data_IF_856971213456
#
_entry.id   IF_856971213456
#
_cell.length_a   1.000
_cell.length_b   1.000
_cell.length_c   1.000
_cell.angle_alpha   90.00
_cell.angle_beta   90.00
_cell.angle_gamma   90.00
#
_symmetry.space_group_name_H-M   'P 1'
#
loop_
_entity.id
_entity.type
_entity.pdbx_description
1 polymer ?
#
# COMPACT_ATOMS: atom_id res chain seq x y z
N UNK A 1 -3.09 2.48 -7.07
CA UNK A 1 -4.46 2.47 -6.06
C UNK A 1 -4.25 3.34 -4.49
N UNK A 2 -5.50 3.75 -4.24
CA UNK A 2 -5.30 4.96 -3.24
C UNK A 2 -6.05 4.62 -1.77
N UNK A 3 -6.11 3.16 -1.69
CA UNK A 3 -6.85 2.76 -0.54
C UNK A 3 -5.63 1.97 0.24
N UNK A 4 -5.75 2.23 2.03
CA UNK A 4 -5.02 1.46 2.53
C UNK A 4 -5.39 0.78 3.70
N UNK A 5 -4.38 0.37 3.91
CA UNK A 5 -4.81 -0.94 5.12
C UNK A 5 -3.96 -0.42 6.61
N UNK A 6 -4.43 -0.64 7.62
CA UNK A 6 -3.63 -0.28 8.52
C UNK A 6 -4.03 -1.30 9.65
N UNK A 7 -2.88 -1.97 9.72
CA UNK A 7 -2.08 -3.24 10.64
C UNK A 7 -1.88 -2.99 11.92
N UNK A 8 -1.72 -3.76 12.98
CA UNK A 8 -1.09 -4.02 14.33
C UNK A 8 -1.80 -3.20 14.80
N UNK A 9 -3.89 -2.88 14.83
CA UNK A 9 -3.96 -2.08 16.00
C UNK A 9 -4.72 -2.64 17.24
N UNK A 10 -4.75 -1.96 17.91
CA UNK A 10 -5.11 -2.49 19.31
C UNK A 10 -5.84 -3.23 19.55
N UNK A 11 -7.28 -3.66 19.94
CA UNK A 11 -8.77 -3.95 20.29
C UNK A 11 -9.17 -2.84 20.37
N UNK A 12 -8.62 -1.39 20.96
CA UNK A 12 -9.35 -0.19 21.36
C UNK A 12 -9.41 0.36 20.58
N UNK A 13 -8.72 0.57 19.79
CA UNK A 13 -8.43 1.69 18.77
C UNK A 13 -9.78 2.26 18.28
N UNK A 14 -9.87 3.14 18.04
CA UNK A 14 -11.22 4.17 17.55
C UNK A 14 -10.93 4.39 16.31
N UNK A 15 -11.97 4.92 15.14
CA UNK A 15 -11.28 5.66 14.09
C UNK A 15 -11.37 6.80 14.15
N UNK A 16 -11.54 8.00 15.01
CA UNK A 16 -11.66 8.92 15.88
C UNK A 16 -9.89 9.41 16.43
N UNK A 17 -9.06 7.73 16.83
CA UNK A 17 -7.73 8.04 17.52
C UNK A 17 -6.94 7.98 15.93
N UNK A 18 -7.92 7.03 15.15
CA UNK A 18 -6.57 6.86 13.42
C UNK A 18 -6.86 8.60 12.88
N UNK A 19 -8.10 8.83 13.27
CA UNK A 19 -8.47 10.37 12.43
C UNK A 19 -7.32 11.61 12.56
N UNK A 20 -7.31 11.53 14.05
CA UNK A 20 -6.41 12.12 14.65
C UNK A 20 -4.75 12.38 14.47
N UNK A 21 -4.21 10.83 14.36
CA UNK A 21 -2.90 10.82 13.82
C UNK A 21 -2.91 10.90 12.36
N UNK A 22 -3.60 10.99 11.23
CA UNK A 22 -3.55 11.04 10.12
C UNK A 22 -3.66 13.12 9.84
N UNK A 23 -3.89 13.39 10.65
CA UNK A 23 -4.19 14.83 10.70
C UNK A 23 -2.95 15.43 11.48
N UNK A 24 -2.22 14.70 12.64
CA UNK A 24 -1.04 15.43 12.91
C UNK A 24 0.11 14.86 12.01
N UNK A 25 -0.04 14.03 11.04
CA UNK A 25 0.76 13.96 10.12
C UNK A 25 0.60 14.50 8.61
N UNK A 26 -0.32 15.69 9.07
CA UNK A 26 -0.49 15.93 7.44
C UNK A 26 -0.85 15.43 6.72
N UNK A 27 -1.69 14.21 6.70
CA UNK A 27 -1.37 13.22 5.43
C UNK A 27 -3.25 13.66 5.16
N UNK A 28 -3.48 13.77 4.52
CA UNK A 28 -5.11 14.50 3.70
C UNK A 28 -5.71 12.92 3.67
N UNK A 29 -6.92 12.45 4.07
CA UNK A 29 -7.23 11.07 3.81
C UNK A 29 -8.89 11.54 3.37
N UNK A 30 -9.56 10.72 2.44
CA UNK A 30 -11.05 10.85 1.98
C UNK A 30 -11.99 9.91 2.41
N UNK A 31 -12.81 10.38 2.82
CA UNK A 31 -14.02 9.35 3.40
C UNK A 31 -13.93 9.05 4.95
N UNK A 32 -14.77 7.88 5.45
CA UNK A 32 -13.95 7.12 6.49
C UNK A 32 -13.00 6.39 6.75
N UNK A 33 -12.47 6.38 8.10
CA UNK A 33 -12.05 4.81 8.85
C UNK A 33 -13.24 3.98 9.12
N UNK A 34 -12.54 2.84 8.66
CA UNK A 34 -13.22 1.85 8.32
C UNK A 34 -12.29 0.61 9.25
N UNK A 35 -12.56 0.75 10.79
CA UNK A 35 -12.16 0.35 11.12
C UNK A 35 -12.74 -1.55 11.77
N UNK A 36 -11.71 -2.12 11.97
CA UNK A 36 -12.04 -3.85 12.03
C UNK A 36 -11.32 -4.08 13.58
N UNK A 37 -11.27 -5.31 14.02
CA UNK A 37 -10.59 -6.35 15.21
C UNK A 37 -9.11 -6.31 14.85
N UNK A 38 -8.22 -5.65 15.04
CA UNK A 38 -6.77 -5.28 14.77
C UNK A 38 -5.96 -5.04 13.39
N UNK A 39 -7.25 -4.43 12.73
CA UNK A 39 -6.40 -3.31 11.38
C UNK A 39 -7.72 -2.29 11.16
N UNK A 40 -7.46 -1.40 10.18
CA UNK A 40 -8.39 -0.55 9.67
C UNK A 40 -8.43 -0.31 8.00
N UNK A 41 -9.60 0.62 7.37
CA UNK A 41 -9.14 0.97 5.77
C UNK A 41 -9.43 2.53 6.07
N UNK A 42 -8.50 2.77 4.89
CA UNK A 42 -9.00 4.27 4.67
C UNK A 42 -8.89 4.52 3.58
N UNK A 43 -9.20 5.32 2.64
CA UNK A 43 -8.65 5.69 1.10
C UNK A 43 -8.25 7.16 1.37
N UNK A 44 -7.36 7.14 0.34
CA UNK A 44 -6.68 8.80 0.16
C UNK A 44 -7.35 9.25 -1.29
N UNK A 45 -6.87 10.35 -1.15
CA UNK A 45 -7.32 11.61 -2.50
C UNK A 45 -6.10 10.70 -3.57
N UNK A 46 -4.74 10.78 -3.20
CA UNK A 46 -3.97 10.25 -4.38
C UNK A 46 -3.05 9.09 -3.88
N UNK A 47 -2.60 8.70 -5.01
CA UNK A 47 -1.40 7.40 -4.62
C UNK A 47 -0.57 7.88 -3.88
N UNK A 48 0.22 9.35 -4.24
CA UNK A 48 1.58 9.55 -3.83
C UNK A 48 1.07 10.16 -2.51
N UNK A 49 -0.46 10.45 -1.68
CA UNK A 49 -0.60 10.50 -0.67
C UNK A 49 -0.47 9.06 0.23
N UNK A 50 -1.29 8.08 -0.63
CA UNK A 50 -0.90 6.83 0.02
C UNK A 50 0.46 6.25 0.09
N UNK A 51 1.53 6.35 -0.51
CA UNK A 51 2.81 6.62 -0.36
C UNK A 51 3.13 6.99 1.21
N UNK A 52 2.86 8.60 0.76
CA UNK A 52 3.98 9.37 2.13
C UNK A 52 3.00 8.89 3.46
N UNK A 53 2.29 7.98 3.09
CA UNK A 53 1.46 8.05 4.39
C UNK A 53 1.74 6.38 4.95
N UNK A 54 2.16 5.71 3.93
CA UNK A 54 2.93 4.67 4.67
C UNK A 54 4.23 5.18 5.26
N UNK A 55 5.52 5.76 4.22
CA UNK A 55 6.63 5.88 4.32
C UNK A 55 6.23 6.89 6.15
N UNK A 56 5.31 8.02 6.32
CA UNK A 56 5.25 8.60 7.71
C UNK A 56 5.04 7.87 8.77
N UNK A 57 3.97 6.82 8.59
CA UNK A 57 3.17 6.45 9.61
C UNK A 57 3.66 4.99 9.76
N UNK A 58 4.00 4.41 8.81
CA UNK A 58 4.33 2.74 8.99
C UNK A 58 5.69 2.82 9.66
N UNK A 59 5.57 1.81 11.26
CA UNK A 59 6.82 1.01 12.10
C UNK A 59 7.44 2.83 12.28
N UNK A 60 6.29 4.18 12.57
CA UNK A 60 7.13 4.94 12.79
C UNK A 60 6.00 5.37 14.23
N UNK A 61 4.56 5.20 13.56
CA UNK A 61 3.86 5.88 14.96
C UNK A 61 3.15 4.43 15.64
N UNK A 62 2.93 4.76 16.81
CA UNK A 62 2.85 3.85 18.13
C UNK A 62 1.43 4.09 18.79
N UNK A 63 0.29 3.56 19.00
CA UNK A 63 -0.94 3.66 18.93
C UNK A 63 -1.15 2.55 20.10
N UNK A 64 -1.48 2.84 21.42
CA UNK A 64 -2.12 2.34 22.33
C UNK A 64 -0.84 1.38 22.67
N UNK A 65 0.65 1.83 22.71
CA UNK A 65 1.79 0.92 23.25
C UNK A 65 1.82 -0.22 21.76
N UNK A 66 1.17 -0.29 20.57
CA UNK A 66 1.93 -0.98 19.42
C UNK A 66 1.99 0.10 18.30
N UNK A 67 3.16 -0.25 17.83
CA UNK A 67 3.89 0.55 16.22
C UNK A 67 2.53 -0.15 15.45
N UNK A 68 1.88 1.11 14.13
CA UNK A 68 1.11 1.19 13.62
C UNK A 68 1.98 0.01 12.31
N UNK A 69 1.29 -0.25 11.50
CA UNK A 69 2.09 -0.48 10.01
C UNK A 69 0.91 -0.37 9.02
N UNK A 70 1.62 0.56 8.02
CA UNK A 70 0.51 1.26 7.08
C UNK A 70 1.01 0.47 5.37
N UNK A 71 -0.16 0.11 4.59
CA UNK A 71 0.19 -0.77 3.44
C UNK A 71 -1.07 -0.19 2.75
N UNK A 72 -0.25 -0.42 1.29
CA UNK A 72 -1.39 -0.38 0.38
C UNK A 72 -2.59 -1.69 0.17
N UNK A 73 -3.50 -0.91 -0.14
CA UNK A 73 -4.88 -1.92 -0.16
C UNK A 73 -4.68 -2.99 -0.90
N UNK A 74 -4.27 -3.91 -1.18
CA UNK A 74 -4.36 -4.92 -2.25
C UNK A 74 -5.23 -5.88 -2.23
N UNK A 75 -6.77 -5.81 -3.27
CA UNK A 75 -7.42 -6.69 -3.69
C UNK A 75 -7.32 -7.39 -3.59
N UNK A 76 -8.20 -8.70 -3.11
CA UNK A 76 -7.99 -10.33 -3.26
C UNK A 76 -6.89 -10.81 -4.61
N UNK A 77 -7.77 -10.37 -5.70
CA UNK A 77 -7.46 -11.05 -7.00
C UNK A 77 -6.07 -10.20 -7.51
N UNK A 78 -5.53 -9.33 -6.83
CA UNK A 78 -4.59 -9.06 -7.27
C UNK A 78 -3.08 -9.87 -6.31
N UNK A 79 -3.55 -10.31 -5.29
CA UNK A 79 -2.71 -11.02 -4.49
C UNK A 79 -2.08 -12.49 -5.19
N UNK A 80 -2.91 -12.77 -5.55
CA UNK A 80 -2.50 -13.95 -6.31
C UNK A 80 -1.52 -13.86 -7.64
N UNK A 81 -1.56 -12.83 -8.52
CA UNK A 81 -0.53 -12.37 -9.15
C UNK A 81 0.58 -11.71 -9.05
N UNK A 82 0.54 -11.18 -7.55
CA UNK A 82 2.01 -10.75 -7.33
C UNK A 82 2.48 -12.12 -6.77
N UNK A 83 2.01 -12.99 -6.04
CA UNK A 83 2.86 -14.33 -5.78
C UNK A 83 3.29 -14.84 -6.82
N UNK A 84 2.66 -15.00 -8.10
CA UNK A 84 2.95 -15.31 -8.98
C UNK A 84 4.23 -14.56 -9.74
N UNK A 85 4.01 -13.57 -9.99
CA UNK A 85 5.45 -12.04 -10.11
C UNK A 85 6.39 -12.41 -9.42
N UNK A 86 6.55 -12.61 -8.43
CA UNK A 86 7.70 -12.86 -7.46
C UNK A 86 8.59 -14.25 -7.61
N UNK A 87 7.77 -14.88 -7.62
CA UNK A 87 8.16 -16.43 -8.28
C UNK A 87 8.84 -16.14 -10.01
N UNK A 88 8.12 -15.21 -10.88
CA UNK A 88 8.88 -15.35 -11.81
C UNK A 88 9.70 -14.09 -12.11
N UNK A 89 10.59 -13.18 -10.75
CA UNK A 89 11.69 -12.33 -10.88
C UNK A 89 12.90 -13.19 -10.30
N UNK A 90 12.60 -14.09 -9.75
CA UNK A 90 13.52 -15.15 -9.49
C UNK A 90 14.66 -15.73 -10.44
N UNK A 91 14.05 -15.82 -12.06
CA UNK A 91 14.77 -16.20 -13.12
C UNK A 91 14.77 -15.42 -14.43
N UNK A 92 16.29 -14.96 -14.52
CA UNK A 92 16.30 -13.80 -15.38
C UNK A 92 16.02 -14.11 -16.98
N UNK A 93 15.76 -15.21 -17.29
CA UNK A 93 15.07 -15.86 -18.36
C UNK A 93 13.65 -15.98 -18.42
N UNK A 94 12.96 -15.92 -17.33
CA UNK A 94 11.25 -15.81 -17.84
C UNK A 94 11.54 -14.03 -17.65
N UNK A 95 12.00 -13.29 -17.23
CA UNK A 95 11.59 -11.77 -17.16
C UNK A 95 12.05 -11.41 -18.64
N UNK A 96 13.17 -11.84 -19.15
CA UNK A 96 13.51 -11.69 -20.83
C UNK A 96 12.09 -11.97 -21.35
N UNK A 97 11.89 -13.12 -21.50
CA UNK A 97 10.21 -13.41 -22.49
C UNK A 97 9.23 -13.11 -21.94
N UNK A 98 8.67 -12.28 -21.03
CA UNK A 98 7.44 -11.86 -20.43
C UNK A 98 7.90 -9.99 -20.84
N UNK A 99 9.00 -9.36 -21.10
CA UNK A 99 9.30 -7.93 -21.33
C UNK A 99 9.23 -8.51 -22.80
N UNK A 100 9.11 -9.61 -23.78
CA UNK A 100 9.07 -9.80 -25.35
C UNK A 100 7.57 -9.78 -25.18
N UNK A 101 6.75 -10.46 -24.83
CA UNK A 101 5.77 -10.27 -24.45
C UNK A 101 4.88 -8.79 -24.05
N UNK A 102 5.22 -7.88 -23.72
CA UNK A 102 4.70 -6.89 -23.26
C UNK A 102 5.01 -5.50 -24.22
N UNK A 103 6.73 -5.61 -24.88
CA UNK A 103 6.71 -5.03 -26.12
C UNK A 103 6.05 -4.83 -27.58
N UNK A 104 5.05 -5.52 -27.09
CA UNK A 104 3.57 -5.60 -28.68
C UNK A 104 2.94 -4.65 -28.03
N UNK A 105 2.20 -4.49 -26.96
CA UNK A 105 1.34 -3.39 -26.33
C UNK A 105 2.30 -2.23 -26.39
N UNK A 106 2.05 -0.74 -27.45
CA UNK A 106 2.87 -0.02 -27.24
C UNK A 106 1.96 1.23 -26.18
N UNK A 107 3.36 1.90 -25.16
CA UNK A 107 2.96 2.62 -24.68
C UNK A 107 3.03 2.69 -23.48
N UNK A 108 3.55 1.41 -22.64
CA UNK A 108 4.15 1.99 -21.43
C UNK A 108 5.73 0.82 -20.97
N UNK A 109 6.46 1.48 -21.24
CA UNK A 109 7.72 0.97 -21.19
C UNK A 109 8.61 2.08 -20.51
N UNK A 110 8.37 3.27 -20.85
CA UNK A 110 9.28 4.48 -20.42
C UNK A 110 9.76 4.77 -18.88
N UNK A 111 9.18 4.12 -17.67
CA UNK A 111 9.13 4.37 -16.43
C UNK A 111 9.39 3.07 -15.96
N UNK A 112 10.24 2.08 -16.23
CA UNK A 112 10.73 1.11 -15.09
C UNK A 112 11.95 0.87 -15.46
N UNK A 113 12.41 1.72 -16.54
CA UNK A 113 13.66 1.61 -16.93
C UNK A 113 14.99 2.44 -15.97
N UNK A 114 14.26 3.61 -15.19
CA UNK A 114 14.75 4.67 -14.20
C UNK A 114 15.10 4.13 -12.95
N UNK A 115 14.50 2.72 -12.61
CA UNK A 115 14.92 1.96 -11.74
C UNK A 115 15.30 1.42 -11.10
N UNK A 116 16.21 1.49 -12.18
CA UNK A 116 17.94 0.57 -12.04
C UNK A 116 19.24 1.20 -11.37
#
# INVERSE_FOLDING_TARGET
MNKLYIGNLGENVSPLDLESLFKDSKIPFSGQFLVKTGYAFVDCPDESWAMKAIEALSGKVELHGKLIEVEHSVPKRQRECQRNAALLHSDPLVWKKAIAIFKGLGHFVQKLEEAL
#
